data_IF_512221790978
#
_entry.id   IF_512221790978
#
_cell.length_a   1.000
_cell.length_b   1.000
_cell.length_c   1.000
_cell.angle_alpha   90.00
_cell.angle_beta   90.00
_cell.angle_gamma   90.00
#
_symmetry.space_group_name_H-M   'P 1'
#
loop_
_entity.id
_entity.type
_entity.pdbx_description
1 polymer ?
#
# COMPACT_ATOMS: atom_id res chain seq x y z
N UNK A 1 -17.06 -5.00 14.00
CA UNK A 1 -17.60 -4.63 12.64
C UNK A 1 -17.02 -4.71 10.92
N UNK A 2 -17.23 -5.66 10.57
CA UNK A 2 -16.41 -5.27 9.08
C UNK A 2 -16.92 -3.92 8.04
N UNK A 3 -15.72 -3.31 7.17
CA UNK A 3 -15.59 -2.60 6.77
C UNK A 3 -16.39 -2.75 5.71
N UNK A 4 -16.99 -2.02 4.89
CA UNK A 4 -17.47 -1.89 3.31
C UNK A 4 -16.99 -1.11 2.13
N UNK A 5 -17.13 -1.27 0.75
CA UNK A 5 -16.18 -0.62 0.32
C UNK A 5 -16.94 1.07 0.31
N UNK A 6 -18.06 1.44 0.06
CA UNK A 6 -19.23 2.23 0.42
C UNK A 6 -18.51 3.53 1.56
N UNK A 7 -19.11 2.07 2.85
CA UNK A 7 -18.25 2.73 4.10
C UNK A 7 -16.76 3.66 4.21
N UNK A 8 -15.83 2.77 3.35
CA UNK A 8 -14.20 3.60 3.33
C UNK A 8 -14.53 4.80 2.11
N UNK A 9 -15.32 4.67 0.94
CA UNK A 9 -15.97 6.00 0.21
C UNK A 9 -16.55 7.04 0.75
N UNK A 10 -17.35 6.71 1.45
CA UNK A 10 -18.16 8.07 2.01
C UNK A 10 -17.13 8.67 3.45
N UNK A 11 -16.36 7.71 3.90
CA UNK A 11 -15.27 8.66 4.52
C UNK A 11 -14.38 9.36 4.03
N UNK A 12 -13.88 8.90 2.87
CA UNK A 12 -12.79 9.37 1.96
C UNK A 12 -13.19 10.74 1.48
N UNK A 13 -14.71 11.18 1.15
CA UNK A 13 -15.55 11.96 0.15
C UNK A 13 -15.51 13.28 1.23
N UNK A 14 -16.10 12.79 2.70
CA UNK A 14 -15.92 13.37 3.89
C UNK A 14 -14.64 14.14 4.19
N UNK A 15 -13.67 13.62 3.70
CA UNK A 15 -12.19 14.44 3.77
C UNK A 15 -12.04 15.06 2.56
N UNK A 16 -12.69 14.95 1.28
CA UNK A 16 -12.40 16.37 0.19
C UNK A 16 -11.74 15.21 -0.64
N UNK A 17 -11.95 13.65 -0.78
CA UNK A 17 -11.39 12.60 -1.88
C UNK A 17 -12.16 13.47 -2.73
N UNK A 18 -11.59 13.36 -4.44
CA UNK A 18 -12.13 13.77 -5.63
C UNK A 18 -13.55 12.75 -6.13
N UNK A 19 -14.27 13.52 -7.29
CA UNK A 19 -15.11 12.95 -7.28
C UNK A 19 -14.73 11.18 -8.38
N UNK A 20 -13.69 10.71 -8.60
CA UNK A 20 -12.90 9.59 -9.32
C UNK A 20 -13.36 8.75 -8.13
N UNK A 21 -13.12 8.71 -6.82
CA UNK A 21 -14.08 7.98 -5.89
C UNK A 21 -15.20 7.32 -6.17
N UNK A 22 -16.10 7.95 -6.90
CA UNK A 22 -17.46 7.36 -7.37
C UNK A 22 -17.17 6.34 -8.11
N UNK A 23 -16.23 6.22 -9.22
CA UNK A 23 -16.18 4.72 -9.71
C UNK A 23 -15.58 3.05 -8.80
N UNK A 24 -15.58 3.59 -7.58
CA UNK A 24 -15.05 2.45 -6.61
C UNK A 24 -16.40 1.86 -6.44
N UNK A 25 -16.46 0.28 -7.44
CA UNK A 25 -17.45 -0.45 -6.61
C UNK A 25 -17.45 -1.91 -6.04
N UNK A 26 -16.44 -2.10 -5.76
CA UNK A 26 -15.44 -3.30 -5.09
C UNK A 26 -14.18 -3.16 -4.46
N UNK A 27 -13.85 -4.17 -3.89
CA UNK A 27 -12.50 -4.06 -3.30
C UNK A 27 -11.13 -3.98 -4.14
N UNK A 28 -10.94 -4.52 -5.21
CA UNK A 28 -10.66 -4.68 -6.40
C UNK A 28 -10.18 -3.00 -6.77
N UNK A 29 -11.28 -2.51 -7.05
CA UNK A 29 -11.13 -1.34 -7.53
C UNK A 29 -10.55 0.19 -6.58
N UNK A 30 -11.27 -0.51 -5.52
CA UNK A 30 -10.70 0.50 -4.09
C UNK A 30 -9.56 0.21 -4.09
N UNK A 31 -8.78 -0.75 -3.99
CA UNK A 31 -7.45 -1.29 -4.09
C UNK A 31 -6.26 -0.65 -5.00
N UNK A 32 -6.88 -0.53 -6.10
CA UNK A 32 -6.15 0.13 -7.23
C UNK A 32 -6.15 1.53 -7.77
N UNK A 33 -7.30 2.27 -6.79
CA UNK A 33 -7.23 3.68 -6.20
C UNK A 33 -6.39 4.18 -5.29
N UNK A 34 -5.92 3.09 -4.34
CA UNK A 34 -5.39 3.43 -3.17
C UNK A 34 -3.84 3.69 -4.13
N UNK A 35 -3.53 2.36 -4.73
CA UNK A 35 -2.42 2.44 -5.58
C UNK A 35 -1.98 3.70 -6.48
N UNK A 36 -2.67 4.37 -7.05
CA UNK A 36 -2.94 5.23 -7.67
C UNK A 36 -2.24 6.60 -7.12
N UNK A 37 -1.78 7.41 -8.12
CA UNK A 37 -1.31 8.91 -7.65
C UNK A 37 -2.04 9.61 -6.83
N UNK A 38 -3.48 9.47 -7.07
CA UNK A 38 -4.21 10.61 -6.59
C UNK A 38 -5.04 9.72 -5.18
N UNK A 39 -4.61 8.62 -5.32
CA UNK A 39 -4.93 7.84 -4.07
C UNK A 39 -4.03 7.60 -2.82
N UNK A 40 -2.55 7.80 -3.21
CA UNK A 40 -1.15 8.00 -2.37
C UNK A 40 -1.14 8.90 -2.21
N UNK A 41 -1.38 10.26 -2.66
CA UNK A 41 -1.84 11.63 -2.16
C UNK A 41 -2.17 12.01 -1.52
N UNK A 42 -3.89 11.79 -1.62
CA UNK A 42 -4.51 11.62 -0.74
C UNK A 42 -4.57 11.09 0.51
N UNK A 43 -3.77 9.59 0.81
CA UNK A 43 -3.83 8.87 1.53
C UNK A 43 -2.50 9.62 2.45
N UNK A 44 -1.75 10.55 2.15
CA UNK A 44 -0.08 10.93 3.02
C UNK A 44 -0.77 12.31 3.48
N UNK A 45 -1.63 12.97 2.26
CA UNK A 45 -2.48 14.33 2.77
C UNK A 45 -3.09 13.80 4.26
N UNK A 46 -3.59 13.28 4.46
CA UNK A 46 -5.10 12.81 4.92
C UNK A 46 -5.18 11.74 6.30
N UNK A 47 -3.78 11.18 6.46
CA UNK A 47 -3.64 10.04 7.27
C UNK A 47 -4.86 9.01 7.14
N UNK A 48 -5.34 8.50 5.89
CA UNK A 48 -6.21 7.85 5.52
C UNK A 48 -6.00 6.86 4.66
N UNK A 49 -6.65 5.54 4.52
CA UNK A 49 -7.59 4.74 5.81
C UNK A 49 -7.06 5.02 7.05
N UNK A 50 -7.43 5.12 8.57
CA UNK A 50 -7.44 4.85 9.86
C UNK A 50 -6.63 3.57 9.69
N UNK A 51 -5.85 3.12 10.81
CA UNK A 51 -5.76 1.72 11.19
C UNK A 51 -6.84 0.72 11.49
N UNK A 52 -7.92 1.12 12.10
CA UNK A 52 -8.92 0.70 12.19
C UNK A 52 -10.07 0.14 10.61
N UNK A 53 -9.90 1.10 10.15
CA UNK A 53 -10.16 1.32 8.61
C UNK A 53 -9.74 -0.08 8.04
N UNK A 54 -8.72 -0.13 8.05
CA UNK A 54 -7.83 -1.24 7.48
C UNK A 54 -7.89 -2.53 8.11
N UNK A 55 -8.16 -2.40 9.22
CA UNK A 55 -9.04 -4.09 9.82
C UNK A 55 -9.98 -4.39 9.94
N UNK A 56 -10.89 -3.54 9.36
CA UNK A 56 -12.45 -3.84 9.09
C UNK A 56 -12.12 -4.53 7.59
N UNK A 57 -10.94 -4.26 6.93
CA UNK A 57 -11.20 -4.51 5.38
C UNK A 57 -10.16 -5.46 5.09
N UNK A 58 -9.08 -6.20 6.00
CA UNK A 58 -8.09 -6.93 5.78
C UNK A 58 -8.36 -8.09 5.27
N UNK A 59 -9.34 -8.78 5.56
CA UNK A 59 -9.63 -10.18 4.87
C UNK A 59 -10.25 -10.30 3.55
N UNK A 60 -10.53 -8.64 2.92
CA UNK A 60 -10.76 -8.23 1.31
C UNK A 60 -9.63 -7.93 0.52
N UNK A 61 -8.88 -7.42 1.23
CA UNK A 61 -7.41 -6.69 0.79
C UNK A 61 -6.50 -7.43 0.26
N UNK A 62 -6.22 -8.09 1.18
CA UNK A 62 -5.10 -9.13 1.05
C UNK A 62 -4.81 -9.71 0.08
N UNK A 63 -5.59 -10.13 -0.95
CA UNK A 63 -5.39 -10.61 -2.06
C UNK A 63 -4.84 -10.01 -3.00
N UNK A 64 -5.33 -8.60 -2.96
CA UNK A 64 -4.79 -6.96 -3.95
C UNK A 64 -3.77 -6.77 -3.57
N UNK A 65 -2.70 -7.50 -2.96
CA UNK A 65 -1.27 -6.80 -2.24
C UNK A 65 -1.14 -6.02 -0.75
N UNK A 66 -2.73 -5.97 0.09
CA UNK A 66 -2.64 -5.14 1.00
C UNK A 66 -2.57 -6.19 2.47
N UNK A 67 -1.48 -6.04 3.30
CA UNK A 67 -0.78 -6.24 4.18
C UNK A 67 -1.24 -5.27 5.45
N UNK A 68 -2.64 -6.10 6.30
CA UNK A 68 -3.20 -5.30 7.35
C UNK A 68 -2.92 -6.44 8.83
N UNK A 69 -1.81 -6.12 9.46
CA UNK A 69 -1.81 -6.80 11.11
C UNK A 69 -1.37 -8.43 10.56
N UNK A 70 -0.59 -8.76 9.47
CA UNK A 70 -0.39 -9.80 8.72
C UNK A 70 0.91 -10.69 9.25
N UNK A 71 1.59 -9.69 10.38
CA UNK A 71 2.89 -10.78 11.33
C UNK A 71 4.09 -10.43 9.83
N UNK A 72 4.45 -11.86 9.60
CA UNK A 72 6.02 -11.87 9.01
C UNK A 72 5.44 -12.15 7.47
N UNK A 73 6.17 -11.44 6.24
CA UNK A 73 5.15 -11.64 5.01
C UNK A 73 6.65 -11.28 4.61
N UNK A 74 6.79 -12.60 3.34
CA UNK A 74 7.67 -12.53 2.34
C UNK A 74 7.36 -12.67 1.02
N UNK A 75 7.51 -11.24 0.13
CA UNK A 75 6.58 -11.67 -1.08
C UNK A 75 8.18 -10.75 -2.16
N UNK A 76 8.03 -11.90 -3.45
CA UNK A 76 9.03 -11.33 -4.39
C UNK A 76 8.19 -10.57 -5.68
N UNK A 77 8.80 -9.80 -6.15
CA UNK A 77 8.19 -8.73 -7.11
C UNK A 77 6.93 -8.49 -6.93
N UNK A 78 6.30 -7.83 -5.96
CA UNK A 78 5.07 -7.49 -5.91
C UNK A 78 4.88 -5.88 -6.91
N UNK A 79 3.97 -5.97 -8.08
CA UNK A 79 3.63 -4.89 -8.61
C UNK A 79 2.97 -3.84 -7.80
N UNK A 80 2.19 -4.05 -6.81
CA UNK A 80 2.00 -3.09 -5.32
C UNK A 80 2.08 -3.85 -4.30
N UNK A 81 2.22 -2.97 -3.24
CA UNK A 81 2.25 -3.88 -1.74
C UNK A 81 2.34 -2.80 -0.92
N UNK A 82 1.22 -2.97 -0.02
CA UNK A 82 0.91 -2.26 0.75
C UNK A 82 1.19 -2.97 2.53
N UNK A 83 2.04 -2.40 3.25
CA UNK A 83 2.12 -2.63 4.67
C UNK A 83 1.97 -1.93 5.63
N UNK A 84 1.01 -2.72 6.46
CA UNK A 84 0.36 -1.91 7.13
C UNK A 84 -0.11 -2.39 9.26
N UNK A 85 0.00 -1.78 9.61
CA UNK A 85 -0.24 -2.46 11.19
C UNK A 85 0.89 -2.94 11.61
N UNK A 86 0.78 -3.66 12.30
CA UNK A 86 1.45 -5.14 13.03
C UNK A 86 1.46 -5.89 11.85
N UNK A 87 2.30 -5.26 10.92
CA UNK A 87 2.80 -6.40 9.69
C UNK A 87 4.69 -6.14 9.39
N UNK A 88 5.41 -7.34 9.28
CA UNK A 88 6.66 -6.86 8.89
C UNK A 88 7.31 -7.81 7.89
N UNK A 89 7.33 -7.35 6.99
CA UNK A 89 7.64 -7.86 5.29
C UNK A 89 8.98 -7.66 5.03
N UNK A 90 9.54 -8.99 4.38
CA UNK A 90 10.73 -9.10 3.45
C UNK A 90 10.20 -8.96 2.27
N UNK A 91 10.52 -7.74 1.40
CA UNK A 91 10.59 -7.55 -0.03
C UNK A 91 11.48 -7.78 -0.69
N UNK A 92 11.37 -9.04 -1.72
CA UNK A 92 12.51 -9.23 -2.96
C UNK A 92 12.41 -8.43 -4.11
N UNK A 93 12.92 -7.77 -4.54
CA UNK A 93 12.62 -7.25 -6.41
C UNK A 93 14.00 -7.22 -7.15
N UNK A 94 13.57 -7.99 -7.95
CA UNK A 94 14.56 -8.73 -8.35
C UNK A 94 14.42 -7.70 -10.37
N UNK A 95 13.10 -7.81 -10.92
CA UNK A 95 12.01 -7.43 -11.82
C UNK A 95 12.44 -5.56 -11.92
N UNK A 96 13.06 -5.51 -13.32
CA UNK A 96 12.97 -4.11 -13.86
C UNK A 96 12.05 -3.54 -14.81
N UNK A 97 11.10 -4.49 -15.10
CA UNK A 97 9.56 -4.61 -16.50
C UNK A 97 9.31 -3.48 -16.39
N UNK A 98 8.56 -3.19 -14.92
CA UNK A 98 7.57 -2.13 -13.95
C UNK A 98 8.11 -1.42 -12.78
N UNK A 99 7.49 -0.44 -12.54
CA UNK A 99 7.82 0.23 -11.28
C UNK A 99 7.20 -0.57 -10.25
N UNK A 100 7.96 -1.32 -9.15
CA UNK A 100 7.31 -1.37 -7.87
C UNK A 100 6.38 -0.38 -6.95
N UNK A 101 5.51 -0.62 -6.46
CA UNK A 101 5.11 0.33 -5.39
C UNK A 101 5.05 0.14 -4.16
N UNK A 102 5.49 0.26 -3.24
CA UNK A 102 5.80 0.17 -1.70
C UNK A 102 5.24 1.27 -1.31
N UNK A 103 3.81 1.20 -0.42
CA UNK A 103 3.07 2.13 0.71
C UNK A 103 3.39 1.43 1.96
N UNK A 104 4.21 2.22 3.30
CA UNK A 104 3.99 1.36 4.13
C UNK A 104 3.06 2.81 5.08
N UNK A 105 2.21 2.21 6.14
CA UNK A 105 1.31 2.88 6.88
C UNK A 105 1.18 2.00 8.57
N UNK A 106 0.70 2.89 9.37
CA UNK A 106 0.31 2.67 10.62
C UNK A 106 1.30 1.77 11.92
N UNK A 107 2.49 1.87 11.31
CA UNK A 107 3.80 1.09 11.64
C UNK A 107 4.20 0.18 11.30
N UNK A 108 3.35 -0.27 9.85
CA UNK A 108 4.47 -1.09 9.17
C UNK A 108 5.70 -1.23 9.23
N UNK A 109 6.30 -2.67 8.85
CA UNK A 109 7.66 -2.53 8.57
C UNK A 109 7.92 -3.21 7.40
N UNK A 110 9.17 -3.12 6.80
CA UNK A 110 9.90 -3.79 5.32
C UNK A 110 11.21 -3.57 5.36
N UNK A 111 11.35 -4.57 5.37
CA UNK A 111 13.07 -4.47 4.79
C UNK A 111 12.59 -5.12 2.87
N UNK A 112 13.14 -4.11 2.35
CA UNK A 112 13.09 -3.71 0.75
C UNK A 112 14.61 -4.75 0.39
N UNK A 113 14.54 -5.61 -0.13
CA UNK A 113 16.18 -6.32 -0.85
C UNK A 113 15.90 -5.74 -2.43
N UNK A 114 16.83 -5.26 -3.25
CA UNK A 114 16.69 -4.54 -4.37
C UNK A 114 17.80 -5.11 -5.41
N UNK A 115 17.56 -5.35 -6.55
CA UNK A 115 18.76 -5.84 -7.40
C UNK A 115 18.31 -5.17 -8.79
N UNK A 116 19.14 -5.87 -10.18
CA UNK A 116 18.58 -5.60 -11.64
C UNK A 116 17.95 -4.85 -11.95
N UNK A 117 18.38 -3.22 -11.53
CA UNK A 117 17.72 -2.17 -12.15
C UNK A 117 16.73 -1.95 -12.15
N UNK A 118 15.85 -2.52 -10.83
CA UNK A 118 14.91 -2.49 -10.58
C UNK A 118 13.84 -1.16 -9.79
N UNK A 119 13.18 -0.27 -9.97
CA UNK A 119 12.56 1.20 -9.89
C UNK A 119 11.48 0.45 -8.89
N UNK A 120 11.63 1.46 -7.65
CA UNK A 120 10.84 1.50 -6.55
C UNK A 120 10.65 2.56 -6.21
N UNK A 121 8.50 2.76 -6.56
CA UNK A 121 7.93 3.98 -5.32
C UNK A 121 7.87 3.77 -4.16
N UNK A 122 8.33 3.98 -3.48
CA UNK A 122 8.42 4.14 -2.08
C UNK A 122 7.44 5.31 -1.51
N UNK A 123 6.54 4.89 -0.56
CA UNK A 123 6.07 5.86 -0.10
C UNK A 123 5.68 5.06 1.70
N UNK A 124 6.23 6.26 2.05
CA UNK A 124 6.41 5.71 3.75
C UNK A 124 5.56 6.93 4.82
N UNK A 125 4.05 6.55 5.22
CA UNK A 125 3.37 7.29 6.07
C UNK A 125 3.22 6.30 7.42
N UNK A 126 4.19 6.70 8.04
CA UNK A 126 4.12 6.40 9.61
C UNK A 126 4.91 4.84 9.68
N UNK A 127 5.49 4.30 8.52
CA UNK A 127 6.01 3.05 8.88
C UNK A 127 7.73 3.09 9.11
N UNK A 128 8.07 1.65 9.06
CA UNK A 128 9.53 1.77 8.91
C UNK A 128 9.84 1.02 8.04
N UNK A 129 11.23 1.36 7.08
CA UNK A 129 11.43 0.68 6.11
C UNK A 129 13.41 0.85 6.01
N UNK A 130 13.54 -0.69 5.77
CA UNK A 130 15.32 -0.68 5.25
C UNK A 130 15.78 -1.03 4.36
N UNK A 131 16.57 -0.18 3.31
CA UNK A 131 16.18 -0.81 1.94
C UNK A 131 18.13 -1.22 1.79
N UNK A 132 17.99 -2.35 1.32
CA UNK A 132 19.51 -2.98 0.65
C UNK A 132 19.37 -3.03 -0.83
N UNK A 133 19.87 -2.04 -1.75
CA UNK A 133 20.18 -2.19 -3.05
C UNK A 133 21.51 -2.11 -3.32
N UNK A 134 21.83 -2.54 -4.18
CA UNK A 134 22.63 -2.48 -5.67
C UNK A 134 23.16 -0.55 -6.14
N UNK A 135 23.68 -0.44 -7.05
CA UNK A 135 23.76 0.41 -7.52
C UNK A 135 22.72 1.05 -8.97
N UNK A 136 22.32 -0.18 -9.31
CA UNK A 136 21.21 -0.39 -10.31
C UNK A 136 20.15 0.20 -10.01
N UNK A 137 19.54 0.08 -8.69
CA UNK A 137 18.40 -0.10 -7.97
C UNK A 137 17.79 1.77 -7.86
N UNK A 138 16.69 1.85 -8.50
CA UNK A 138 16.25 3.71 -8.23
C UNK A 138 15.53 4.02 -8.01
N UNK A 139 15.30 4.44 -6.95
CA UNK A 139 14.13 4.48 -5.75
C UNK A 139 13.36 5.97 -5.90
N UNK A 140 12.33 5.87 -6.17
CA UNK A 140 11.23 7.91 -6.52
C UNK A 140 10.70 7.77 -5.35
#
# INVERSE_FOLDING_TARGET
MMETVNDIIKSALSLGACSGSNGVTDWRSLVWLFFSPQGREFCAANDFPSLDMFRGMAGHVMHYGVYVDSGHVDVTNPGNIAVIGDTDAVITIDDNERVHKVILMHGGKARVVASDYAVILLVNIGGEVEINKDNTVVIL
#
